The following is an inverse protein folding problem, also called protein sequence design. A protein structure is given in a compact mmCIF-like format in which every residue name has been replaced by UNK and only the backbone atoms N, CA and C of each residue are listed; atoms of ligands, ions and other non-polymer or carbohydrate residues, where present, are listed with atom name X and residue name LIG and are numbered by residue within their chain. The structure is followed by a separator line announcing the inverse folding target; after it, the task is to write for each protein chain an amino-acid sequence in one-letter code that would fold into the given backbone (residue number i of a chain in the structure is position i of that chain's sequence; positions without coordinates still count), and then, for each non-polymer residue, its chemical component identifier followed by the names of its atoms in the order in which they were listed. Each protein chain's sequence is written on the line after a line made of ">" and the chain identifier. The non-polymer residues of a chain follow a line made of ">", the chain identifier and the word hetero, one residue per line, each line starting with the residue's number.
data_IF_631104239859
#
_entry.id   IF_631104239859
#
_cell.length_a   1.000
_cell.length_b   1.000
_cell.length_c   1.000
_cell.angle_alpha   90.00
_cell.angle_beta   90.00
_cell.angle_gamma   90.00
#
_symmetry.space_group_name_H-M   'P 1'
#
loop_
_entity.id
_entity.type
_entity.pdbx_description
1 polymer ?
#
# COMPACT_ATOMS: atom_id res chain seq x y z
N UNK A 1 14.13 14.73 -11.57
CA UNK A 1 14.54 13.34 -11.18
C UNK A 1 13.68 12.28 -12.00
N UNK A 2 14.51 11.67 -12.68
CA UNK A 2 14.34 10.61 -13.64
C UNK A 2 14.66 9.19 -13.37
N UNK A 3 13.99 9.19 -12.17
CA UNK A 3 13.99 7.48 -11.89
C UNK A 3 13.14 6.66 -12.31
N UNK A 4 13.21 5.64 -13.10
CA UNK A 4 12.45 4.60 -13.01
C UNK A 4 11.37 4.15 -11.94
N UNK A 5 10.64 3.54 -12.10
CA UNK A 5 10.09 3.53 -10.86
C UNK A 5 10.16 2.26 -10.22
N UNK A 6 10.08 1.27 -10.93
CA UNK A 6 10.75 -0.10 -10.36
C UNK A 6 12.01 0.26 -9.45
N UNK A 7 12.91 0.25 -10.34
CA UNK A 7 14.38 1.01 -9.41
C UNK A 7 14.45 1.70 -8.00
N UNK A 8 13.12 2.60 -8.22
CA UNK A 8 12.70 2.69 -7.27
C UNK A 8 12.28 2.60 -5.99
N UNK A 9 11.28 1.37 -6.12
CA UNK A 9 10.34 0.54 -5.24
C UNK A 9 11.59 -0.49 -4.95
N UNK A 10 12.52 -0.85 -5.89
CA UNK A 10 13.49 -2.12 -4.98
C UNK A 10 14.26 -1.28 -3.84
N UNK A 11 14.98 -0.22 -4.01
CA UNK A 11 15.39 0.45 -3.02
C UNK A 11 15.06 1.07 -2.11
N UNK A 12 13.73 1.24 -1.99
CA UNK A 12 13.01 1.30 -1.16
C UNK A 12 12.53 0.26 -0.34
N UNK A 13 12.56 -0.96 -0.59
CA UNK A 13 12.16 -2.28 0.09
C UNK A 13 13.99 -2.57 0.70
N UNK A 14 14.91 -2.57 -0.11
CA UNK A 14 16.28 -2.71 0.10
C UNK A 14 16.86 -1.91 1.58
N UNK A 15 16.24 -0.72 1.80
CA UNK A 15 16.36 0.12 3.03
C UNK A 15 15.56 -0.21 3.89
N UNK A 16 14.49 -0.34 3.79
CA UNK A 16 13.54 -1.04 4.80
C UNK A 16 13.75 -2.17 5.39
N UNK A 17 14.35 -3.32 4.57
CA UNK A 17 15.24 -4.54 5.33
C UNK A 17 16.18 -4.05 5.89
N UNK A 18 17.41 -3.00 5.68
CA UNK A 18 18.14 -3.16 6.21
C UNK A 18 17.76 -1.90 7.44
N UNK A 19 16.80 -1.15 7.82
CA UNK A 19 16.36 -0.64 9.12
C UNK A 19 16.14 -1.63 10.25
N UNK A 20 15.52 -2.90 9.18
CA UNK A 20 14.92 -4.04 10.51
C UNK A 20 15.24 -5.14 10.32
N UNK A 21 16.84 -5.53 10.20
CA UNK A 21 17.42 -6.80 9.69
C UNK A 21 18.05 -7.32 11.08
N UNK A 22 18.55 -6.27 11.75
CA UNK A 22 19.03 -6.85 13.14
C UNK A 22 18.03 -6.68 14.48
N UNK A 23 16.73 -6.58 14.18
CA UNK A 23 15.69 -5.94 15.02
C UNK A 23 14.53 -7.70 15.10
N UNK A 24 14.62 -8.55 14.66
CA UNK A 24 14.00 -9.98 14.55
C UNK A 24 12.96 -9.77 16.04
N UNK A 25 11.97 -10.49 15.81
CA UNK A 25 10.82 -10.45 16.61
C UNK A 25 10.64 -9.17 17.69
N UNK A 26 11.12 -7.85 17.40
CA UNK A 26 11.09 -6.58 17.79
C UNK A 26 10.31 -5.41 17.25
N UNK A 27 9.80 -5.22 16.25
CA UNK A 27 8.89 -4.93 15.27
C UNK A 27 7.60 -4.96 15.26
N UNK A 28 6.68 -4.20 15.61
CA UNK A 28 5.44 -4.15 14.66
C UNK A 28 5.32 -3.02 13.85
N UNK A 29 4.31 -3.29 13.22
CA UNK A 29 3.55 -2.52 11.85
C UNK A 29 2.16 -2.33 11.82
N UNK A 30 1.75 -0.54 11.87
CA UNK A 30 0.30 -0.50 12.19
C UNK A 30 0.58 0.73 10.85
N UNK A 31 -0.73 -0.06 9.73
CA UNK A 31 -1.27 0.87 8.93
C UNK A 31 -2.92 1.38 9.52
N UNK A 32 -2.87 2.89 8.77
CA UNK A 32 -4.15 3.44 9.49
C UNK A 32 -4.66 3.89 7.73
N UNK A 33 -5.52 2.93 7.43
CA UNK A 33 -6.59 2.74 6.79
C UNK A 33 -7.90 3.68 6.34
N UNK A 34 -7.25 5.20 6.61
CA UNK A 34 -8.58 6.15 6.97
C UNK A 34 -7.83 7.67 5.84
N UNK A 35 -8.42 7.91 5.00
CA UNK A 35 -8.24 9.23 4.51
C UNK A 35 -7.60 8.80 3.20
N UNK A 36 -7.80 7.89 2.19
CA UNK A 36 -7.38 7.45 1.08
C UNK A 36 -7.58 8.52 0.19
N UNK A 37 -6.11 9.21 -0.27
CA UNK A 37 -6.60 10.28 -0.85
C UNK A 37 -5.75 9.69 -1.80
N UNK A 38 -5.58 10.58 -3.51
CA UNK A 38 -4.83 10.37 -4.46
C UNK A 38 -3.27 11.04 -4.32
N UNK A 39 -2.90 11.65 -3.53
CA UNK A 39 -1.45 12.61 -3.10
C UNK A 39 -1.79 12.43 -1.38
N UNK A 40 -0.47 13.06 -1.44
CA UNK A 40 -0.07 13.41 0.45
C UNK A 40 -1.06 14.23 0.92
N UNK A 41 -1.66 13.55 1.69
CA UNK A 41 -2.76 14.55 2.26
C UNK A 41 -2.29 15.98 2.85
N UNK A 42 -0.92 16.13 2.98
CA UNK A 42 -0.45 17.16 3.56
C UNK A 42 -0.28 18.38 2.28
N UNK A 43 -0.41 18.02 1.16
CA UNK A 43 -0.89 19.09 0.22
C UNK A 43 -1.97 19.38 -0.82
N UNK A 44 -1.91 20.81 -0.73
CA UNK A 44 -3.45 21.54 -0.90
C UNK A 44 -3.70 21.11 -2.06
N UNK A 45 -3.42 20.56 -3.19
CA UNK A 45 -3.73 20.29 -4.13
C UNK A 45 -4.33 18.11 -4.09
N UNK A 46 -4.00 17.50 -3.19
CA UNK A 46 -4.65 16.62 -2.68
C UNK A 46 -6.09 16.71 -2.80
N UNK A 47 -7.08 15.63 -3.84
CA UNK A 47 -8.24 15.64 -3.38
C UNK A 47 -9.30 14.88 -2.44
N UNK A 48 -10.45 15.08 -2.50
CA UNK A 48 -11.16 13.81 -1.34
C UNK A 48 -10.57 12.48 -1.69
N UNK A 49 -10.81 12.06 -0.22
CA UNK A 49 -10.64 10.16 -0.36
C UNK A 49 -11.46 9.54 -1.21
N UNK A 50 -10.79 8.61 -2.11
CA UNK A 50 -11.37 7.82 -3.41
C UNK A 50 -11.86 6.33 -2.84
N UNK A 51 -12.05 6.42 -1.47
CA UNK A 51 -12.71 4.91 -0.82
C UNK A 51 -13.19 5.37 0.28
N UNK A 52 -13.86 4.58 1.00
CA UNK A 52 -14.31 4.68 2.26
C UNK A 52 -13.54 3.79 3.52
N UNK A 53 -13.28 4.69 4.82
CA UNK A 53 -12.56 4.53 5.56
C UNK A 53 -12.68 3.34 6.00
N UNK A 54 -11.31 2.23 5.75
CA UNK A 54 -11.76 0.76 6.31
C UNK A 54 -11.01 0.39 7.77
N UNK A 55 -10.14 1.04 8.39
CA UNK A 55 -9.40 0.83 10.01
C UNK A 55 -8.06 0.99 10.20
N UNK A 56 -8.02 0.36 11.06
CA UNK A 56 -6.64 -0.28 11.70
C UNK A 56 -6.01 -1.41 11.18
N UNK A 57 -4.97 -1.35 10.78
CA UNK A 57 -4.35 -2.99 10.57
C UNK A 57 -3.41 -3.11 11.76
N UNK A 58 -2.65 -4.33 12.14
CA UNK A 58 -1.67 -4.53 12.38
C UNK A 58 -0.86 -5.33 12.59
N UNK A 59 0.52 -6.05 12.16
CA UNK A 59 1.29 -7.00 12.10
C UNK A 59 2.66 -7.15 12.18
N UNK A 60 2.94 -8.33 12.57
CA UNK A 60 4.54 -8.56 13.07
C UNK A 60 5.15 -8.90 11.40
N UNK A 61 4.58 -8.85 10.75
CA UNK A 61 5.17 -8.96 8.94
C UNK A 61 4.82 -7.38 7.95
N UNK A 62 5.75 -6.92 7.36
CA UNK A 62 5.66 -5.63 7.29
C UNK A 62 5.12 -6.03 5.62
N UNK A 63 5.38 -7.08 4.61
CA UNK A 63 4.46 -7.21 3.47
C UNK A 63 3.54 -7.60 3.87
N UNK A 64 3.19 -8.91 4.57
CA UNK A 64 1.59 -9.45 4.96
C UNK A 64 0.95 -7.75 5.23
N UNK A 65 0.86 -7.06 5.90
CA UNK A 65 0.50 -5.82 6.23
C UNK A 65 -0.07 -4.97 4.96
N UNK A 66 1.13 -4.58 4.40
CA UNK A 66 1.13 -3.86 3.14
C UNK A 66 0.31 -4.79 1.76
N UNK A 67 -0.04 -6.12 1.76
CA UNK A 67 -0.59 -6.64 0.89
C UNK A 67 -2.20 -6.62 1.41
N UNK A 68 -2.63 -6.87 2.48
CA UNK A 68 -3.68 -7.02 2.88
C UNK A 68 -4.10 -5.65 2.94
N UNK A 69 -3.54 -4.11 3.28
CA UNK A 69 -4.11 -2.99 2.76
C UNK A 69 -4.20 -2.83 1.68
N UNK A 70 -3.28 -3.31 0.39
CA UNK A 70 -3.86 -2.60 -1.11
C UNK A 70 -4.97 -4.10 -1.18
N UNK A 71 -5.00 -5.31 -0.42
CA UNK A 71 -6.19 -5.75 -1.03
C UNK A 71 -7.87 -5.23 -0.68
N UNK A 72 -7.43 -4.76 0.70
CA UNK A 72 -8.43 -3.81 1.39
C UNK A 72 -9.19 -2.88 0.59
N UNK A 73 -8.38 -1.66 0.36
CA UNK A 73 -8.24 -0.53 -0.50
C UNK A 73 -8.96 -0.91 -1.64
N UNK A 74 -8.72 -1.86 -2.41
CA UNK A 74 -9.04 -2.37 -3.99
C UNK A 74 -10.61 -2.98 -3.94
N UNK A 75 -10.54 -3.88 -2.72
CA UNK A 75 -11.68 -4.21 -2.35
C UNK A 75 -13.03 -3.59 -2.89
N UNK A 76 -12.75 -1.98 -2.16
CA UNK A 76 -13.69 -0.76 -1.74
C UNK A 76 -14.02 -0.51 -2.99
N UNK A 77 -15.95 -0.20 -2.80
CA UNK A 77 -15.92 0.48 -4.19
C UNK A 77 -15.53 1.92 -3.85
N UNK A 78 -14.96 2.53 -4.75
CA UNK A 78 -14.56 3.73 -5.75
C UNK A 78 -15.26 4.81 -5.40
N UNK A 79 -15.27 6.14 -5.12
CA UNK A 79 -15.97 7.56 -4.94
C UNK A 79 -15.90 7.67 -6.53
N UNK A 80 -17.44 8.05 -6.91
CA UNK A 80 -17.60 9.20 -7.96
C UNK A 80 -16.93 10.55 -7.68
N UNK A 81 -16.88 11.12 -8.63
CA UNK A 81 -16.13 12.89 -7.92
C UNK A 81 -14.98 13.24 -7.04
N UNK A 82 -14.11 12.09 -8.00
CA UNK A 82 -12.93 12.33 -7.28
C UNK A 82 -12.11 12.55 -7.85
N UNK A 83 -10.48 12.50 -7.67
CA UNK A 83 -9.08 12.47 -9.06
C UNK A 83 -9.05 10.47 -9.12
N UNK A 84 -9.96 9.89 -8.52
CA UNK A 84 -10.02 8.52 -9.38
C UNK A 84 -10.60 8.33 -10.73
N UNK A 85 -9.99 8.03 -11.29
CA UNK A 85 -10.58 8.10 -12.95
C UNK A 85 -11.04 7.32 -13.76
N UNK A 86 -10.64 5.87 -13.31
CA UNK A 86 -10.99 4.58 -13.48
C UNK A 86 -10.95 3.58 -12.57
N UNK A 87 -10.70 2.28 -13.08
CA UNK A 87 -11.52 1.21 -11.54
C UNK A 87 -11.56 1.07 -10.47
N UNK A 88 -13.28 1.53 -10.77
CA UNK A 88 -13.83 2.20 -9.51
C UNK A 88 -14.61 0.84 -8.56
N UNK A 89 -14.62 -0.56 -9.28
CA UNK A 89 -15.86 -1.05 -8.91
C UNK A 89 -14.52 -2.38 -8.18
N UNK A 90 -15.06 -2.91 -6.84
CA UNK A 90 -14.25 -3.62 -6.00
C UNK A 90 -13.39 -4.43 -6.53
N UNK A 91 -12.91 -4.93 -6.28
CA UNK A 91 -11.71 -5.97 -6.90
C UNK A 91 -10.46 -5.10 -7.84
N UNK A 92 -11.11 -3.68 -8.70
CA UNK A 92 -10.32 -3.32 -9.37
C UNK A 92 -8.99 -2.48 -8.27
N UNK A 93 -7.90 -2.35 -8.82
CA UNK A 93 -6.76 -1.24 -8.36
C UNK A 93 -6.81 0.15 -8.24
N UNK A 94 -6.98 0.63 -7.40
CA UNK A 94 -7.32 1.69 -6.98
C UNK A 94 -6.52 2.80 -7.19
N UNK A 95 -4.91 2.23 -6.72
CA UNK A 95 -4.09 3.24 -7.39
C UNK A 95 -3.44 3.19 -8.59
N UNK A 96 -3.85 2.48 -9.21
CA UNK A 96 -3.68 2.74 -10.87
C UNK A 96 -4.58 3.27 -11.50
N UNK A 97 -6.04 3.63 -10.88
CA UNK A 97 -7.49 4.31 -11.25
C UNK A 97 -7.10 5.72 -11.61
N UNK A 98 -6.11 6.15 -10.95
CA UNK A 98 -5.63 7.32 -10.13
C UNK A 98 -4.27 7.84 -11.01
N UNK A 99 -3.33 7.04 -11.00
CA UNK A 99 -2.29 7.45 -11.27
C UNK A 99 -1.91 5.96 -11.77
N UNK A 100 -1.83 5.63 -13.47
CA UNK A 100 -1.48 4.35 -14.24
C UNK A 100 -0.33 3.81 -14.24
N UNK A 101 0.73 4.49 -13.64
CA UNK A 101 2.14 4.27 -14.07
C UNK A 101 2.98 3.51 -12.20
N UNK A 102 1.56 3.57 -11.39
CA UNK A 102 2.01 2.79 -9.73
C UNK A 102 2.10 1.78 -10.41
N UNK A 103 2.52 0.87 -9.27
CA UNK A 103 2.91 -0.93 -9.37
C UNK A 103 3.27 -1.41 -7.86
N UNK A 104 2.07 -1.23 -7.18
CA UNK A 104 1.91 -1.39 -5.81
C UNK A 104 2.64 -3.18 -5.30
N UNK A 105 1.61 -3.44 -6.45
CA UNK A 105 1.75 -5.24 -6.43
C UNK A 105 3.34 -5.48 -6.74
N UNK A 106 4.05 -4.81 -7.45
CA UNK A 106 5.72 -5.21 -7.40
C UNK A 106 6.30 -4.97 -6.45
N UNK A 107 6.41 -3.86 -5.62
CA UNK A 107 6.64 -3.41 -4.60
C UNK A 107 6.34 -4.86 -3.62
N UNK A 108 4.82 -5.20 -2.96
CA UNK A 108 4.72 -6.71 -2.28
C UNK A 108 5.14 -7.86 -2.92
N UNK A 109 6.01 -8.30 -3.99
CA UNK A 109 6.60 -9.23 -4.71
C UNK A 109 7.79 -9.05 -4.44
N UNK A 110 8.51 -8.26 -4.81
CA UNK A 110 10.43 -8.01 -4.24
C UNK A 110 10.22 -7.71 -2.75
N UNK A 111 9.51 -7.30 -2.06
CA UNK A 111 9.75 -7.48 -0.62
C UNK A 111 9.98 -8.81 0.04
N UNK A 112 8.97 -9.68 -0.73
CA UNK A 112 8.62 -10.64 -0.25
C UNK A 112 9.84 -11.68 -0.80
N UNK A 113 10.55 -11.50 -2.25
CA UNK A 113 11.62 -12.57 -2.55
C UNK A 113 12.87 -11.74 -1.79
N UNK A 114 12.91 -10.36 -1.70
CA UNK A 114 14.05 -9.58 -0.55
C UNK A 114 14.11 -10.77 1.14
N UNK A 115 13.47 -11.19 1.14
CA UNK A 115 13.04 -11.57 2.66
C UNK A 115 12.34 -11.05 3.44
N UNK A 116 11.82 -9.85 3.62
CA UNK A 116 11.34 -8.68 4.22
C UNK A 116 10.28 -9.24 4.96
N UNK A 117 9.52 -10.31 4.87
CA UNK A 117 8.44 -10.89 5.23
C UNK A 117 7.19 -11.62 4.12
N UNK A 118 6.16 -12.04 4.61
CA UNK A 118 6.13 -13.28 3.47
C UNK A 118 4.86 -12.56 2.49
N UNK A 119 4.87 -12.93 1.33
CA UNK A 119 3.45 -11.93 0.34
C UNK A 119 2.46 -12.75 0.80
N UNK A 120 2.05 -14.27 1.51
CA UNK A 120 0.72 -14.80 2.10
C UNK A 120 0.22 -14.08 3.03
N UNK A 121 -1.02 -13.20 3.35
CA UNK A 121 -1.51 -13.23 5.35
C UNK A 121 -2.32 -13.89 5.69
N UNK A 122 -3.36 -13.40 6.08
CA UNK A 122 -4.69 -13.83 6.74
C UNK A 122 -5.06 -12.87 7.91
N UNK A 123 -6.41 -12.30 6.77
CA UNK A 123 -6.86 -11.67 8.11
C UNK A 123 -8.02 -12.22 9.11
N UNK A 124 -7.54 -11.50 10.32
CA UNK A 124 -8.48 -11.73 11.74
C UNK A 124 -8.92 -10.19 11.71
N UNK A 125 -9.98 -10.45 11.77
CA UNK A 125 -10.96 -9.59 12.30
C UNK A 125 -11.56 -9.40 14.00
N UNK A 126 -11.28 -8.53 14.79
CA UNK A 126 -11.43 -8.36 16.29
C UNK A 126 -12.95 -7.32 16.47
#
# INVERSE_FOLDING_TARGET
>A
WTTEIRPFIERLCEYALGAVHDKPGRVGYINFLIGITPDCDCVPWSDAAVVPDIGILASTDPVAIDHASFDLVNSEQGFSRTQLTGNFAPGEDKFRGIWDYTDGRYQITYAAELGLGEETYRLIEV
#
